data_IF_111266822975
#
_entry.id   IF_111266822975
#
_cell.length_a   1.000
_cell.length_b   1.000
_cell.length_c   1.000
_cell.angle_alpha   90.00
_cell.angle_beta   90.00
_cell.angle_gamma   90.00
#
_symmetry.space_group_name_H-M   'P 1'
#
loop_
_entity.id
_entity.type
_entity.pdbx_description
1 polymer ?
#
# COMPACT_ATOMS: atom_id res chain seq x y z
N UNK A 1 5.38 10.86 26.45
CA UNK A 1 5.66 12.28 25.59
C UNK A 1 4.20 12.28 24.98
N UNK A 2 3.00 12.66 25.22
CA UNK A 2 2.12 12.93 24.90
C UNK A 2 2.32 13.59 23.41
N UNK A 3 1.55 13.43 22.71
CA UNK A 3 2.02 14.23 21.12
C UNK A 3 1.09 15.27 21.35
N UNK A 4 1.13 16.11 21.48
CA UNK A 4 0.47 17.48 20.92
C UNK A 4 -0.61 17.14 19.48
N UNK A 5 -2.11 16.87 20.08
CA UNK A 5 -2.70 16.83 18.36
C UNK A 5 -2.77 17.78 18.38
N UNK A 6 -2.26 18.54 16.73
CA UNK A 6 -2.41 19.36 16.12
C UNK A 6 -4.02 19.49 15.95
N UNK A 7 -4.16 20.89 15.88
CA UNK A 7 -5.68 21.11 15.84
C UNK A 7 -6.31 21.48 14.46
N UNK A 8 -5.99 20.94 13.57
CA UNK A 8 -6.53 21.11 12.08
C UNK A 8 -7.68 21.20 11.69
N UNK A 9 -7.51 22.68 11.14
CA UNK A 9 -9.08 23.39 10.56
C UNK A 9 -9.60 22.24 10.11
N UNK A 10 -11.03 22.26 10.08
CA UNK A 10 -12.01 21.44 9.34
C UNK A 10 -12.43 21.63 8.46
N UNK A 11 -12.24 20.46 7.13
CA UNK A 11 -11.78 20.17 5.62
C UNK A 11 -12.93 19.55 5.18
N UNK A 12 -13.44 20.22 3.78
CA UNK A 12 -14.09 19.18 2.94
C UNK A 12 -13.32 18.21 2.08
N UNK A 13 -13.20 16.94 2.02
CA UNK A 13 -12.04 16.36 1.49
C UNK A 13 -12.52 15.38 0.75
N UNK A 14 -12.56 14.68 -0.64
CA UNK A 14 -12.66 13.95 -1.53
C UNK A 14 -11.71 13.32 -1.35
N UNK A 15 -12.14 11.74 -1.37
CA UNK A 15 -11.25 10.52 -1.31
C UNK A 15 -11.80 9.64 -2.63
N UNK A 16 -10.75 9.48 -3.38
CA UNK A 16 -11.50 9.18 -4.98
C UNK A 16 -10.76 7.98 -4.99
N UNK A 17 -11.22 6.52 -4.73
CA UNK A 17 -10.41 4.94 -4.62
C UNK A 17 -10.70 4.71 -6.23
N UNK A 18 -9.57 3.62 -6.65
CA UNK A 18 -10.14 3.30 -7.75
C UNK A 18 -11.12 2.31 -7.30
N UNK A 19 -11.94 1.43 -8.45
CA UNK A 19 -13.42 1.02 -8.34
C UNK A 19 -12.59 -0.70 -8.72
N UNK A 20 -11.63 -0.94 -8.26
CA UNK A 20 -11.37 -2.47 -8.74
C UNK A 20 -12.01 -3.30 -7.57
N UNK A 21 -12.18 -2.85 -6.28
CA UNK A 21 -11.94 -3.75 -5.01
C UNK A 21 -13.08 -2.55 -4.70
N UNK A 22 -14.00 -3.26 -3.25
CA UNK A 22 -14.59 -2.30 -2.70
C UNK A 22 -13.93 -1.86 -1.74
N UNK A 23 -14.38 -0.58 -0.98
CA UNK A 23 -13.44 0.01 0.35
C UNK A 23 -14.45 -0.09 1.57
N UNK A 24 -13.30 -1.21 2.72
CA UNK A 24 -12.34 -1.61 2.20
C UNK A 24 -12.38 -2.51 1.40
N UNK A 25 -11.42 -3.64 1.36
CA UNK A 25 -11.53 -4.89 0.12
C UNK A 25 -11.98 -6.15 0.61
N UNK A 26 -12.81 -6.89 0.96
CA UNK A 26 -13.23 -8.31 1.03
C UNK A 26 -11.89 -8.80 0.98
N UNK A 27 -11.23 -9.25 0.52
CA UNK A 27 -9.85 -10.09 0.56
C UNK A 27 -9.18 -9.29 -0.09
N UNK A 28 -8.29 -9.28 -1.51
CA UNK A 28 -7.06 -8.80 -1.81
C UNK A 28 -7.30 -7.35 -2.05
N UNK A 29 -6.73 -6.56 -1.98
CA UNK A 29 -6.69 -4.90 -2.26
C UNK A 29 -5.87 -4.03 -1.29
N UNK A 30 -4.84 -3.77 -1.95
CA UNK A 30 -3.84 -2.84 -0.62
C UNK A 30 -4.05 -1.44 -1.04
N UNK A 31 -4.53 -0.88 -1.95
CA UNK A 31 -4.83 0.54 -2.48
C UNK A 31 -6.16 0.73 -1.60
N UNK A 32 -7.11 0.28 -1.89
CA UNK A 32 -8.70 0.31 -1.61
C UNK A 32 -8.18 0.02 0.39
N UNK A 33 -7.70 -0.55 0.97
CA UNK A 33 -7.91 -0.73 2.34
C UNK A 33 -6.90 0.69 2.90
N UNK A 34 -5.93 0.97 2.03
CA UNK A 34 -5.36 2.07 2.70
C UNK A 34 -6.12 3.26 2.71
N UNK A 35 -7.04 3.49 1.71
CA UNK A 35 -7.87 4.60 0.98
C UNK A 35 -9.02 4.29 2.44
N UNK A 36 -9.37 3.23 2.63
CA UNK A 36 -10.44 3.11 3.87
C UNK A 36 -9.61 3.61 5.45
N UNK A 37 -8.83 2.68 5.15
CA UNK A 37 -7.63 3.47 6.89
C UNK A 37 -7.83 4.89 6.81
N UNK A 38 -7.22 5.67 5.79
CA UNK A 38 -7.15 7.12 5.93
C UNK A 38 -9.06 7.74 6.24
N UNK A 39 -9.55 7.52 5.03
CA UNK A 39 -11.13 7.93 5.09
C UNK A 39 -11.33 7.84 6.76
N UNK A 40 -11.61 6.72 7.42
CA UNK A 40 -12.36 6.20 8.44
C UNK A 40 -11.34 7.42 9.89
N UNK A 41 -10.13 7.36 9.18
CA UNK A 41 -9.50 8.30 10.50
C UNK A 41 -9.91 9.87 10.61
N UNK A 42 -9.66 10.44 9.02
CA UNK A 42 -10.15 11.38 8.68
C UNK A 42 -11.67 11.94 9.07
N UNK A 43 -12.33 10.88 8.98
CA UNK A 43 -13.93 11.16 9.43
C UNK A 43 -13.37 10.74 11.30
N UNK A 44 -13.14 10.10 11.33
CA UNK A 44 -12.27 10.53 13.41
C UNK A 44 -11.91 11.44 13.87
N UNK A 45 -11.32 12.59 13.30
CA UNK A 45 -10.63 14.00 13.23
C UNK A 45 -11.74 14.94 13.07
N UNK A 46 -12.77 14.45 12.45
CA UNK A 46 -13.79 15.58 12.43
C UNK A 46 -13.92 16.50 11.18
N UNK A 47 -13.41 15.42 10.00
CA UNK A 47 -13.28 16.24 8.76
C UNK A 47 -14.62 15.77 7.86
N UNK A 48 -15.05 16.51 7.16
CA UNK A 48 -16.20 15.99 6.31
C UNK A 48 -15.53 15.70 4.99
N UNK A 49 -15.44 14.48 5.27
CA UNK A 49 -15.41 13.61 4.23
C UNK A 49 -16.14 12.68 2.62
N UNK A 50 -16.09 12.67 1.59
CA UNK A 50 -16.55 12.27 0.76
C UNK A 50 -15.71 11.21 0.07
N UNK A 51 -16.49 10.05 0.01
CA UNK A 51 -15.43 8.87 -1.16
C UNK A 51 -16.58 8.73 -1.92
N UNK A 52 -15.92 8.46 -3.38
CA UNK A 52 -15.88 8.00 -4.32
C UNK A 52 -15.32 6.77 -5.02
N UNK A 53 -16.06 5.58 -5.05
CA UNK A 53 -15.45 4.11 -4.44
C UNK A 53 -16.99 3.50 -5.34
N UNK A 54 -16.79 2.40 -5.33
CA UNK A 54 -17.93 0.92 -5.48
C UNK A 54 -19.44 0.83 -4.47
N UNK A 55 -20.34 0.87 -4.95
CA UNK A 55 -21.46 0.72 -4.14
C UNK A 55 -21.61 -0.04 -3.22
N UNK A 56 -21.18 -1.30 -2.67
CA UNK A 56 -20.44 -2.33 -2.21
C UNK A 56 -19.70 -1.97 -0.86
N UNK A 57 -18.64 -0.55 -1.27
CA UNK A 57 -17.98 0.15 0.02
C UNK A 57 -18.51 0.20 1.45
N UNK A 58 -17.83 0.23 2.11
CA UNK A 58 -18.57 0.49 3.76
C UNK A 58 -17.78 1.54 4.06
N UNK A 59 -18.00 2.43 4.65
CA UNK A 59 -17.61 3.75 5.26
C UNK A 59 -18.70 4.64 6.43
N UNK A 60 -18.10 5.30 7.08
CA UNK A 60 -18.47 6.76 8.03
C UNK A 60 -18.49 7.83 7.28
N UNK A 61 -17.79 8.16 6.13
CA UNK A 61 -18.27 9.03 5.08
C UNK A 61 -18.92 8.97 4.47
N UNK A 62 -19.21 10.46 3.76
CA UNK A 62 -20.37 10.37 2.60
C UNK A 62 -20.18 9.51 1.89
N UNK A 63 -20.74 8.39 0.90
CA UNK A 63 -20.32 7.82 0.42
C UNK A 63 -21.16 8.10 -1.30
N UNK A 64 -20.49 8.09 -2.53
CA UNK A 64 -20.71 8.31 -3.58
C UNK A 64 -20.78 7.20 -4.52
N UNK A 65 -21.41 6.53 -4.40
CA UNK A 65 -20.95 4.66 -5.37
C UNK A 65 -21.15 5.63 -6.82
N UNK A 66 -20.10 4.64 -7.43
CA UNK A 66 -19.76 4.94 -8.95
C UNK A 66 -20.35 3.54 -9.79
N UNK A 67 -20.26 2.45 -9.35
CA UNK A 67 -20.74 1.27 -9.72
C UNK A 67 -21.30 -0.05 -8.51
N UNK A 68 -22.56 -0.58 -9.01
CA UNK A 68 -23.27 -1.57 -7.93
C UNK A 68 -21.86 -2.00 -6.96
N UNK A 69 -20.82 -2.26 -7.67
CA UNK A 69 -20.04 -3.37 -6.72
C UNK A 69 -18.45 -3.01 -7.34
N UNK A 70 -17.72 -3.06 -6.74
CA UNK A 70 -16.48 -3.49 -7.07
C UNK A 70 -16.55 -4.33 -8.57
N UNK A 71 -15.69 -3.91 -9.48
CA UNK A 71 -15.09 -3.97 -11.00
C UNK A 71 -14.82 -5.73 -11.27
N UNK A 72 -13.91 -5.72 -10.42
CA UNK A 72 -13.33 -7.33 -10.11
C UNK A 72 -14.03 -8.43 -10.11
N UNK A 73 -15.01 -7.97 -9.29
CA UNK A 73 -15.93 -9.15 -8.67
C UNK A 73 -17.65 -8.99 -9.71
N UNK A 74 -17.88 -7.71 -10.26
CA UNK A 74 -18.73 -7.83 -11.52
C UNK A 74 -18.29 -8.37 -12.64
N UNK A 75 -19.46 -9.87 -12.96
CA UNK A 75 -19.14 -10.51 -13.81
C UNK A 75 -19.46 -10.13 -15.22
N UNK A 76 -20.34 -8.68 -15.73
CA UNK A 76 -20.91 -7.92 -15.90
C UNK A 76 -20.12 -6.86 -16.68
N UNK A 77 -18.92 -6.96 -16.18
CA UNK A 77 -18.40 -5.49 -16.38
C UNK A 77 -17.14 -5.84 -17.27
N UNK A 78 -17.32 -5.32 -18.12
CA UNK A 78 -16.51 -5.62 -19.82
C UNK A 78 -15.06 -4.39 -19.85
N UNK A 79 -15.63 -3.56 -19.58
CA UNK A 79 -14.76 -2.04 -19.48
C UNK A 79 -14.94 -1.18 -18.14
N UNK A 80 -13.56 -1.87 -17.29
CA UNK A 80 -13.18 -0.96 -15.83
C UNK A 80 -12.76 0.39 -16.09
N UNK A 81 -12.50 0.92 -17.13
CA UNK A 81 -11.75 2.42 -17.41
C UNK A 81 -13.11 3.31 -17.92
N UNK A 82 -13.98 2.62 -18.43
CA UNK A 82 -15.70 3.39 -19.00
C UNK A 82 -15.52 3.81 -17.70
N UNK A 83 -15.68 3.01 -16.46
CA UNK A 83 -16.09 3.21 -15.11
C UNK A 83 -15.50 4.44 -14.16
N UNK A 84 -14.11 4.05 -14.37
CA UNK A 84 -13.28 4.98 -14.33
C UNK A 84 -13.64 6.76 -14.93
N UNK A 85 -13.40 6.99 -16.46
CA UNK A 85 -14.26 8.07 -16.52
C UNK A 85 -15.39 8.34 -16.39
N UNK A 86 -16.50 7.53 -15.85
CA UNK A 86 -17.60 8.56 -15.07
C UNK A 86 -17.42 8.57 -13.89
N UNK A 87 -16.32 8.40 -12.87
CA UNK A 87 -16.52 8.46 -12.14
C UNK A 87 -15.34 9.91 -11.98
N UNK A 88 -14.72 9.95 -12.62
CA UNK A 88 -14.08 11.41 -13.14
C UNK A 88 -14.90 12.43 -13.48
N UNK A 89 -16.06 12.56 -14.25
CA UNK A 89 -17.14 13.23 -14.27
C UNK A 89 -18.05 13.48 -13.20
N UNK A 90 -18.24 12.61 -12.30
CA UNK A 90 -18.87 12.78 -11.34
C UNK A 90 -18.10 13.36 -10.20
N UNK A 91 -16.65 13.64 -10.11
CA UNK A 91 -15.97 14.02 -9.26
C UNK A 91 -15.88 15.71 -9.50
N UNK A 92 -15.65 15.67 -10.95
CA UNK A 92 -15.64 17.17 -11.13
C UNK A 92 -16.81 17.92 -11.31
N UNK A 93 -17.82 17.56 -11.31
CA UNK A 93 -18.89 17.76 -11.64
C UNK A 93 -19.23 18.57 -10.21
N UNK A 94 -19.27 17.59 -8.86
CA UNK A 94 -19.38 18.11 -7.42
C UNK A 94 -18.00 18.65 -7.28
N UNK A 95 -16.92 19.12 -7.91
CA UNK A 95 -15.37 19.87 -7.53
C UNK A 95 -15.24 21.01 -6.28
N UNK A 96 -16.88 22.22 -6.72
CA UNK A 96 -16.73 22.92 -5.80
C UNK A 96 -17.33 22.88 -4.36
N UNK A 97 -17.79 21.66 -3.80
CA UNK A 97 -17.82 21.27 -2.90
C UNK A 97 -16.88 20.69 -1.80
N UNK A 98 -15.54 21.11 -2.37
CA UNK A 98 -13.95 20.15 -1.51
C UNK A 98 -13.18 21.56 -1.52
N UNK A 99 -12.72 21.04 -0.22
CA UNK A 99 -11.71 22.03 -0.35
C UNK A 99 -10.05 21.56 -0.89
N UNK A 100 -9.96 20.37 -1.26
CA UNK A 100 -9.31 19.34 -1.88
C UNK A 100 -9.49 18.30 -2.35
N UNK A 101 -9.15 17.73 -3.35
CA UNK A 101 -9.52 16.30 -3.89
C UNK A 101 -8.29 15.11 -3.71
N UNK A 102 -8.49 14.24 -3.03
CA UNK A 102 -7.35 13.05 -2.93
C UNK A 102 -7.60 12.38 -4.30
N UNK A 103 -6.62 11.68 -4.81
CA UNK A 103 -6.79 10.95 -5.64
C UNK A 103 -6.10 9.80 -5.28
N UNK A 104 -6.86 8.42 -5.34
CA UNK A 104 -5.72 7.15 -5.35
C UNK A 104 -6.10 6.02 -6.51
N UNK A 105 -5.64 6.72 -7.97
CA UNK A 105 -6.19 6.23 -9.47
C UNK A 105 -5.03 6.71 -10.33
N UNK A 106 -3.90 6.71 -9.81
CA UNK A 106 -2.84 7.50 -10.09
C UNK A 106 -3.06 8.94 -11.03
N UNK A 107 -2.49 8.73 -12.38
CA UNK A 107 -2.57 9.55 -13.46
C UNK A 107 -3.65 9.54 -14.64
N UNK A 108 -4.89 9.16 -13.97
CA UNK A 108 -6.01 9.44 -14.75
C UNK A 108 -7.41 10.54 -14.74
N UNK A 109 -6.69 11.31 -13.82
CA UNK A 109 -7.48 12.46 -13.52
C UNK A 109 -6.37 13.87 -13.92
N UNK A 110 -5.21 13.24 -14.00
CA UNK A 110 -4.33 14.49 -14.28
C UNK A 110 -4.82 15.49 -15.50
N UNK A 111 -4.92 15.22 -16.90
CA UNK A 111 -5.53 16.17 -17.70
C UNK A 111 -6.97 16.73 -17.49
N UNK A 112 -7.71 16.25 -16.67
CA UNK A 112 -8.85 16.96 -16.25
C UNK A 112 -8.56 18.21 -15.12
N UNK A 113 -7.85 17.68 -14.06
CA UNK A 113 -6.98 18.49 -12.99
C UNK A 113 -6.38 20.01 -13.23
N UNK A 114 -5.85 19.50 -14.12
CA UNK A 114 -4.60 20.57 -14.89
C UNK A 114 -5.81 21.56 -15.80
N UNK A 115 -6.68 21.33 -16.19
CA UNK A 115 -8.04 21.93 -16.76
C UNK A 115 -8.79 23.07 -16.15
N UNK A 116 -9.41 22.20 -14.93
CA UNK A 116 -10.06 22.70 -13.94
C UNK A 116 -9.64 23.50 -12.92
N UNK A 117 -8.50 23.57 -12.58
CA UNK A 117 -7.44 23.90 -12.12
C UNK A 117 -7.70 23.95 -10.23
N UNK A 118 -8.11 22.71 -10.06
CA UNK A 118 -8.93 22.32 -8.36
C UNK A 118 -7.52 22.37 -7.34
N UNK A 119 -8.06 22.65 -6.40
CA UNK A 119 -6.72 21.93 -5.37
C UNK A 119 -6.64 20.64 -4.90
N UNK A 120 -5.68 19.79 -5.43
CA UNK A 120 -5.78 18.21 -5.53
C UNK A 120 -4.07 17.93 -4.80
N UNK A 121 -4.47 16.33 -4.81
CA UNK A 121 -3.17 15.63 -4.43
C UNK A 121 -3.73 14.24 -4.98
N UNK A 122 -2.37 13.66 -5.30
CA UNK A 122 -2.83 12.11 -5.95
C UNK A 122 -1.50 11.48 -5.09
N UNK A 123 -1.86 10.49 -4.87
CA UNK A 123 -0.88 9.24 -3.70
C UNK A 123 -0.35 7.75 -4.66
N UNK A 124 0.51 7.79 -5.23
CA UNK A 124 0.80 6.82 -5.82
C UNK A 124 0.87 5.33 -5.75
N UNK A 125 0.37 4.66 -5.58
CA UNK A 125 0.86 3.44 -5.06
C UNK A 125 1.37 2.22 -5.19
N UNK A 126 1.59 2.35 -7.11
CA UNK A 126 2.01 1.31 -7.91
C UNK A 126 3.48 1.48 -7.91
N UNK A 127 4.39 0.89 -9.00
CA UNK A 127 5.42 0.95 -9.12
C UNK A 127 5.48 2.30 -10.41
N UNK A 128 6.63 2.84 -10.10
CA UNK A 128 6.86 3.95 -10.96
C UNK A 128 8.23 3.83 -12.08
N UNK A 129 8.74 2.36 -12.13
CA UNK A 129 9.49 1.99 -13.19
C UNK A 129 9.47 1.59 -14.28
N UNK A 130 8.07 1.73 -14.65
CA UNK A 130 7.47 1.26 -15.98
C UNK A 130 7.63 1.97 -17.27
N UNK A 131 8.69 1.91 -18.30
CA UNK A 131 8.86 2.62 -19.26
C UNK A 131 7.86 3.68 -20.00
N UNK A 132 6.50 2.95 -19.69
CA UNK A 132 5.69 4.32 -20.31
C UNK A 132 4.88 4.99 -19.43
N UNK A 133 5.03 4.86 -18.36
CA UNK A 133 5.38 6.10 -16.96
C UNK A 133 6.21 7.05 -17.05
N UNK A 134 7.27 7.12 -17.54
CA UNK A 134 8.42 8.33 -17.86
C UNK A 134 7.95 9.56 -18.85
N UNK A 135 7.67 9.05 -19.89
CA UNK A 135 6.73 10.34 -20.71
C UNK A 135 5.72 10.95 -19.84
N UNK A 136 4.65 9.94 -19.77
CA UNK A 136 3.85 10.79 -18.95
C UNK A 136 3.47 11.54 -18.15
N UNK A 137 4.74 10.97 -16.70
CA UNK A 137 4.84 12.23 -15.85
C UNK A 137 5.74 13.13 -16.28
N UNK A 138 6.91 13.34 -17.18
CA UNK A 138 7.13 14.63 -17.81
C UNK A 138 6.35 15.84 -18.30
N UNK A 139 5.35 14.71 -18.97
CA UNK A 139 3.78 15.86 -19.15
C UNK A 139 3.57 16.34 -18.25
N UNK A 140 3.06 15.98 -17.20
CA UNK A 140 2.69 16.38 -15.90
C UNK A 140 3.68 16.37 -14.89
N UNK A 141 4.28 17.17 -15.13
CA UNK A 141 5.55 16.67 -13.68
C UNK A 141 4.95 17.77 -12.94
N UNK A 142 3.90 18.84 -12.53
CA UNK A 142 3.64 20.08 -12.28
C UNK A 142 2.52 19.41 -11.40
N UNK A 143 2.00 17.90 -11.14
CA UNK A 143 0.84 17.66 -10.57
C UNK A 143 1.26 17.19 -9.34
N UNK A 144 0.57 17.61 -8.23
CA UNK A 144 0.96 17.29 -6.53
C UNK A 144 0.85 16.04 -6.71
N UNK A 145 1.57 15.37 -6.03
CA UNK A 145 2.00 13.90 -5.58
C UNK A 145 2.75 13.24 -4.74
N UNK A 146 2.66 12.25 -3.92
CA UNK A 146 2.96 11.90 -2.94
C UNK A 146 3.13 10.31 -3.46
N UNK A 147 4.30 9.96 -2.99
CA UNK A 147 5.26 8.61 -2.91
C UNK A 147 4.51 7.78 -1.27
N UNK A 148 4.79 6.55 -1.01
CA UNK A 148 4.62 5.93 -0.07
C UNK A 148 5.94 5.29 0.34
N UNK A 149 7.06 5.62 0.06
CA UNK A 149 8.76 5.58 0.36
C UNK A 149 9.01 6.09 -0.74
N UNK A 150 10.80 6.94 -0.31
CA UNK A 150 11.32 7.21 -0.63
C UNK A 150 11.53 6.52 -2.03
N UNK A 151 12.23 5.09 -1.64
CA UNK A 151 12.67 4.56 -2.79
C UNK A 151 11.41 4.26 -4.25
N UNK A 152 10.47 4.24 -3.52
CA UNK A 152 9.09 4.64 -4.85
C UNK A 152 9.58 5.52 -5.57
N UNK A 153 9.94 6.85 -5.43
CA UNK A 153 10.50 8.05 -6.43
C UNK A 153 11.84 8.15 -7.35
N UNK A 154 12.88 6.88 -6.59
CA UNK A 154 13.89 6.63 -7.26
C UNK A 154 13.68 6.45 -8.79
N UNK A 155 12.40 6.32 -9.56
CA UNK A 155 12.05 6.47 -11.18
C UNK A 155 12.11 7.38 -11.46
N UNK A 156 11.43 8.68 -10.83
CA UNK A 156 10.89 9.88 -10.86
C UNK A 156 10.77 11.13 -10.37
N UNK A 157 12.17 11.56 -9.95
CA UNK A 157 13.12 12.28 -9.00
C UNK A 157 12.65 13.95 -9.76
N UNK A 158 12.13 14.04 -11.06
CA UNK A 158 11.52 15.25 -10.93
C UNK A 158 10.53 15.35 -11.25
N UNK A 159 9.62 15.29 -10.74
CA UNK A 159 8.02 15.39 -10.61
C UNK A 159 7.48 16.31 -9.37
N UNK A 160 6.68 16.84 -9.27
CA UNK A 160 6.25 17.46 -7.79
C UNK A 160 5.68 16.88 -6.71
N UNK A 161 6.86 16.09 -6.38
CA UNK A 161 6.66 15.60 -5.19
C UNK A 161 6.24 16.35 -4.25
N UNK A 162 4.87 16.34 -3.16
CA UNK A 162 4.61 17.13 -1.72
C UNK A 162 4.87 16.38 -0.61
N UNK A 163 5.44 15.11 -0.95
CA UNK A 163 6.02 14.56 0.46
C UNK A 163 5.96 13.04 -0.40
N UNK A 164 6.58 12.52 1.28
CA UNK A 164 6.90 11.29 1.60
C UNK A 164 5.62 10.65 2.60
N UNK A 165 4.67 9.34 2.28
CA UNK A 165 3.81 9.82 3.40
C UNK A 165 3.67 7.99 3.18
N UNK A 166 4.24 7.16 3.98
CA UNK A 166 4.08 5.68 4.58
C UNK A 166 2.74 5.25 5.21
N UNK A 167 2.47 4.49 4.43
CA UNK A 167 1.38 3.47 5.06
C UNK A 167 0.71 3.70 6.48
N UNK A 168 -0.43 3.60 7.07
CA UNK A 168 -0.81 3.28 8.02
C UNK A 168 -2.21 2.65 8.45
N UNK A 169 -1.92 2.08 9.70
CA UNK A 169 -3.63 0.80 9.80
C UNK A 169 -3.57 1.32 11.26
N UNK A 170 -5.09 1.12 11.24
CA UNK A 170 -5.52 1.33 12.87
C UNK A 170 -5.09 0.62 14.12
N UNK A 171 -4.69 1.24 15.02
CA UNK A 171 -3.77 0.42 15.94
C UNK A 171 -4.47 -0.45 16.69
N UNK A 172 -5.54 -0.26 16.98
CA UNK A 172 -6.96 -0.91 17.98
C UNK A 172 -7.57 -2.41 17.17
N UNK A 173 -7.24 -2.41 15.84
CA UNK A 173 -7.51 -3.76 15.00
C UNK A 173 -6.73 -4.90 15.10
N UNK A 174 -5.55 -4.41 15.38
CA UNK A 174 -4.64 -5.67 15.07
C UNK A 174 -3.95 -5.93 16.55
N UNK A 175 -4.24 -7.30 17.18
CA UNK A 175 -4.17 -8.05 18.71
C UNK A 175 -2.87 -8.36 18.40
N UNK A 176 -1.89 -7.77 19.86
CA UNK A 176 -0.56 -8.23 20.09
C UNK A 176 -0.66 -9.61 20.25
N UNK A 177 0.38 -10.53 19.94
CA UNK A 177 0.85 -11.60 20.31
C UNK A 177 1.94 -11.77 20.86
N UNK A 178 2.00 -12.24 22.20
CA UNK A 178 3.35 -11.97 23.00
C UNK A 178 4.46 -13.42 22.53
N UNK A 179 3.23 -14.78 22.57
CA UNK A 179 4.03 -15.74 21.99
C UNK A 179 4.28 -15.83 20.16
N UNK A 180 6.17 -15.89 20.48
CA UNK A 180 6.33 -16.99 18.79
C UNK A 180 5.86 -18.08 18.44
N UNK A 181 4.95 -18.28 16.85
CA UNK A 181 4.70 -19.67 17.12
C UNK A 181 5.94 -20.85 15.88
N UNK A 182 5.24 -21.64 16.18
CA UNK A 182 6.28 -22.86 15.30
C UNK A 182 6.14 -22.83 13.71
N UNK A 183 5.67 -21.66 13.38
CA UNK A 183 5.77 -21.62 11.46
C UNK A 183 6.54 -20.14 11.13
N UNK A 184 7.05 -20.21 9.60
CA UNK A 184 7.11 -18.86 9.01
C UNK A 184 5.64 -18.82 8.41
N UNK A 185 5.38 -17.42 7.90
CA UNK A 185 4.67 -17.12 7.29
C UNK A 185 4.44 -16.46 5.79
N UNK A 186 4.32 -16.60 5.31
CA UNK A 186 4.19 -16.09 3.74
C UNK A 186 2.72 -15.24 3.57
N UNK A 187 2.28 -14.16 3.47
CA UNK A 187 1.14 -13.80 2.64
C UNK A 187 1.54 -12.54 1.91
N UNK A 188 0.70 -13.05 0.52
CA UNK A 188 0.48 -11.89 -0.50
C UNK A 188 0.41 -12.74 -1.53
N UNK A 189 0.66 -12.15 -3.25
CA UNK A 189 0.09 -12.52 -4.26
C UNK A 189 1.38 -13.83 -4.45
N UNK A 190 0.75 -14.77 -5.50
CA UNK A 190 1.68 -15.80 -5.91
C UNK A 190 2.32 -15.30 -6.96
N UNK A 191 3.14 -14.91 -7.37
CA UNK A 191 3.81 -14.03 -8.46
C UNK A 191 5.61 -14.11 -8.46
N UNK A 192 6.59 -14.18 -9.79
CA UNK A 192 8.02 -14.65 -9.60
C UNK A 192 8.50 -13.53 -8.49
N UNK A 193 7.83 -12.42 -8.36
CA UNK A 193 8.62 -10.90 -7.61
C UNK A 193 8.31 -10.94 -6.26
N UNK A 194 7.51 -11.51 -5.76
CA UNK A 194 6.71 -11.88 -4.22
C UNK A 194 8.02 -13.39 -3.79
N UNK A 195 8.65 -14.16 -4.61
CA UNK A 195 9.52 -14.79 -3.87
C UNK A 195 8.84 -15.56 -2.82
N UNK A 196 8.44 -16.46 -3.34
CA UNK A 196 7.74 -17.80 -2.65
C UNK A 196 8.64 -18.95 -3.05
N UNK A 197 9.08 -19.20 -4.08
CA UNK A 197 10.16 -20.35 -4.04
C UNK A 197 11.50 -20.09 -3.21
N UNK A 198 11.85 -18.63 -2.94
CA UNK A 198 12.92 -18.35 -1.71
C UNK A 198 12.33 -18.73 -0.38
N UNK A 199 11.21 -18.09 -0.55
CA UNK A 199 10.47 -18.53 0.90
C UNK A 199 10.45 -19.85 1.48
N UNK A 200 10.21 -20.76 0.38
CA UNK A 200 10.32 -22.35 0.36
C UNK A 200 11.80 -23.26 0.97
N UNK A 201 12.89 -22.02 -0.08
CA UNK A 201 14.08 -23.08 -0.11
C UNK A 201 14.37 -22.31 1.63
N UNK A 202 14.39 -21.31 1.89
CA UNK A 202 14.95 -20.77 3.65
C UNK A 202 14.00 -21.85 4.32
N UNK A 203 12.54 -21.95 4.25
CA UNK A 203 12.29 -23.35 4.93
C UNK A 203 13.22 -24.63 4.79
N UNK A 204 13.38 -24.69 3.52
CA UNK A 204 14.29 -25.92 3.81
C UNK A 204 15.61 -26.00 4.60
N UNK A 205 15.94 -25.06 4.40
CA UNK A 205 17.35 -24.82 4.83
C UNK A 205 17.37 -24.82 6.36
N UNK A 206 15.73 -23.98 6.98
CA UNK A 206 16.02 -23.87 8.30
C UNK A 206 15.36 -25.06 9.40
N UNK A 207 14.38 -25.42 8.64
CA UNK A 207 13.97 -26.94 8.84
C UNK A 207 12.77 -26.47 9.73
N UNK A 208 12.14 -25.67 9.76
CA UNK A 208 11.08 -24.72 10.02
C UNK A 208 10.04 -24.91 9.32
N UNK A 209 8.56 -25.12 9.54
CA UNK A 209 7.54 -25.02 8.66
C UNK A 209 7.07 -24.09 8.31
N UNK A 210 6.26 -23.64 7.00
CA UNK A 210 6.11 -22.16 6.34
C UNK A 210 4.52 -22.81 6.06
N UNK A 211 3.83 -21.80 6.69
CA UNK A 211 2.30 -21.74 5.74
C UNK A 211 2.21 -20.31 4.97
N UNK A 212 1.83 -20.97 3.77
CA UNK A 212 1.62 -19.55 2.69
C UNK A 212 0.23 -19.65 3.05
N UNK A 213 -0.14 -18.54 3.08
CA UNK A 213 -1.63 -17.84 2.42
C UNK A 213 -1.50 -17.13 1.38
N UNK A 214 -1.88 -17.34 0.44
CA UNK A 214 -1.78 -16.65 -0.47
C UNK A 214 -2.74 -16.71 -1.39
N UNK A 215 -3.01 -15.60 -2.89
CA UNK A 215 -3.67 -15.65 -3.95
C UNK A 215 -3.19 -15.45 -5.34
N UNK A 216 -3.48 -16.59 -6.48
CA UNK A 216 -3.13 -17.37 -7.80
C UNK A 216 -3.80 -15.96 -8.47
N UNK A 217 -2.99 -14.94 -8.74
CA UNK A 217 -3.94 -14.66 -10.11
C UNK A 217 -3.44 -15.39 -11.24
N UNK A 218 -4.70 -14.97 -12.59
CA UNK A 218 -4.76 -15.58 -13.40
C UNK A 218 -3.43 -15.53 -14.63
N UNK A 219 -2.74 -14.16 -14.39
CA UNK A 219 -1.79 -13.80 -14.95
C UNK A 219 -0.52 -14.92 -14.06
N UNK A 220 -0.30 -14.90 -13.40
CA UNK A 220 0.58 -15.83 -12.35
C UNK A 220 0.54 -16.83 -12.29
N UNK A 221 -0.94 -17.73 -13.59
CA UNK A 221 -1.23 -19.56 -12.93
C UNK A 221 0.07 -20.60 -13.71
N UNK A 222 0.30 -19.82 -14.87
CA UNK A 222 1.43 -20.67 -15.03
C UNK A 222 2.79 -20.71 -14.16
N UNK A 223 3.06 -19.59 -13.73
CA UNK A 223 4.68 -19.90 -12.57
C UNK A 223 4.03 -20.54 -11.55
N UNK A 224 2.25 -20.30 -10.97
CA UNK A 224 1.86 -21.39 -9.77
C UNK A 224 2.18 -22.84 -10.35
N UNK A 225 1.92 -23.23 -11.81
CA UNK A 225 2.06 -24.75 -12.02
C UNK A 225 3.00 -25.55 -12.23
N UNK A 226 4.05 -24.48 -12.98
CA UNK A 226 5.36 -24.76 -13.07
C UNK A 226 6.42 -24.72 -12.28
N UNK A 227 6.43 -23.93 -11.84
CA UNK A 227 7.73 -23.63 -10.32
C UNK A 227 7.35 -23.81 -9.06
N UNK A 228 5.61 -23.48 -8.47
CA UNK A 228 5.56 -23.34 -7.25
C UNK A 228 4.76 -24.71 -6.76
N UNK A 229 4.25 -24.56 -7.59
CA UNK A 229 3.26 -26.03 -7.68
C UNK A 229 4.32 -27.55 -7.06
N UNK A 230 5.42 -28.18 -7.85
CA UNK A 230 6.56 -29.04 -7.71
C UNK A 230 6.88 -28.83 -5.84
N UNK A 231 6.83 -27.58 -5.15
CA UNK A 231 8.07 -27.51 -3.97
C UNK A 231 6.84 -27.19 -2.96
N UNK A 232 5.36 -27.79 -3.25
CA UNK A 232 4.28 -27.62 -2.20
C UNK A 232 4.61 -28.88 -1.89
N UNK A 233 4.59 -30.40 -2.71
CA UNK A 233 5.55 -31.02 -2.18
C UNK A 233 5.99 -32.20 -0.98
N UNK A 234 6.04 -31.07 0.40
CA UNK A 234 7.36 -31.10 1.39
C UNK A 234 6.04 -31.14 2.54
N UNK A 235 6.54 -31.75 3.18
CA UNK A 235 5.92 -31.84 4.99
C UNK A 235 6.23 -30.53 5.74
N UNK A 236 6.74 -29.59 5.36
CA UNK A 236 7.08 -28.51 5.61
C UNK A 236 6.56 -27.13 5.30
N UNK A 237 6.03 -27.78 4.11
CA UNK A 237 5.33 -26.47 3.41
C UNK A 237 3.45 -27.00 3.13
N UNK A 238 2.70 -25.93 3.75
CA UNK A 238 1.26 -25.68 3.51
C UNK A 238 0.75 -24.73 3.15
N UNK A 239 0.00 -24.91 2.24
CA UNK A 239 -0.68 -23.49 1.55
C UNK A 239 -2.31 -23.98 1.76
N UNK A 240 -2.59 -22.89 2.52
CA UNK A 240 -3.76 -22.73 3.33
C UNK A 240 -5.07 -21.60 1.91
N UNK A 241 -4.73 -21.40 0.77
CA UNK A 241 -5.25 -19.98 -0.05
C UNK A 241 -5.16 -18.94 0.56
N UNK A 242 -6.21 -18.08 -0.24
CA UNK A 242 -6.13 -16.65 0.33
C UNK A 242 -7.36 -16.84 1.63
N UNK A 243 -6.60 -16.04 2.47
CA UNK A 243 -7.12 -15.51 3.82
C UNK A 243 -7.67 -14.16 3.95
N UNK A 244 -8.80 -13.81 4.53
CA UNK A 244 -9.42 -12.66 4.77
C UNK A 244 -8.66 -12.08 6.15
N UNK A 245 -9.63 -10.77 6.45
CA UNK A 245 -9.08 -9.75 7.09
C UNK A 245 -9.18 -10.21 8.31
N UNK A 246 -10.15 -10.35 9.06
CA UNK A 246 -10.06 -11.02 10.49
C UNK A 246 -8.70 -12.38 10.68
N UNK A 247 -9.14 -13.15 9.96
CA UNK A 247 -7.66 -14.76 10.19
C UNK A 247 -6.64 -14.15 9.71
N UNK A 248 -5.93 -12.77 8.89
CA UNK A 248 -4.81 -12.67 8.84
C UNK A 248 -4.24 -12.37 10.13
N UNK A 249 -4.68 -11.98 11.22
CA UNK A 249 -4.62 -11.76 12.76
C UNK A 249 -3.74 -12.65 12.90
N UNK A 250 -4.77 -13.38 13.33
CA UNK A 250 -3.98 -15.16 13.98
C UNK A 250 -2.72 -15.74 13.10
N UNK A 251 -3.17 -15.49 11.88
CA UNK A 251 -2.15 -16.43 10.84
C UNK A 251 -0.74 -15.25 11.09
N UNK A 252 -1.04 -14.27 10.80
CA UNK A 252 0.67 -13.83 11.48
C UNK A 252 0.75 -13.75 13.11
N UNK A 253 -0.12 -13.57 13.72
CA UNK A 253 0.23 -13.58 15.36
C UNK A 253 1.16 -14.38 15.69
N UNK A 254 0.08 -15.61 15.24
CA UNK A 254 0.71 -16.94 15.69
C UNK A 254 2.31 -17.61 14.75
N UNK A 255 2.69 -16.89 13.58
CA UNK A 255 4.10 -16.97 13.15
C UNK A 255 4.96 -16.76 13.85
N UNK A 256 6.28 -17.55 14.03
CA UNK A 256 7.73 -16.84 14.66
C UNK A 256 8.18 -15.73 13.61
N UNK A 257 7.91 -15.67 12.21
CA UNK A 257 8.11 -14.92 11.82
C UNK A 257 7.11 -14.81 10.38
N UNK A 258 6.95 -13.03 9.71
CA UNK A 258 7.01 -13.06 8.32
C UNK A 258 8.04 -13.45 7.37
N UNK A 259 8.29 -14.20 6.11
CA UNK A 259 9.21 -14.16 5.37
C UNK A 259 8.71 -13.47 4.37
N UNK A 260 9.58 -12.58 3.64
CA UNK A 260 9.40 -11.27 2.58
C UNK A 260 10.44 -11.11 1.65
N UNK A 261 10.91 -12.44 1.29
CA UNK A 261 11.88 -12.40 -0.01
C UNK A 261 11.99 -12.07 -1.61
N UNK A 262 11.39 -11.03 -1.32
CA UNK A 262 11.14 -9.97 -2.59
C UNK A 262 12.08 -9.89 -3.61
N UNK A 263 11.71 -9.98 -4.58
CA UNK A 263 13.05 -10.05 -5.79
C UNK A 263 12.89 -8.75 -7.02
N UNK A 264 12.01 -7.50 -6.09
CA UNK A 264 12.00 -6.53 -7.11
C UNK A 264 11.69 -5.21 -6.02
N UNK A 265 11.69 -3.65 -6.97
CA UNK A 265 11.37 -2.27 -5.42
C UNK A 265 10.34 -2.68 -5.22
N UNK A 266 9.78 -3.43 -4.20
CA UNK A 266 8.48 -2.84 -3.45
C UNK A 266 8.03 -1.48 -3.09
N UNK A 267 7.13 -1.13 -3.16
CA UNK A 267 6.83 0.31 -3.47
C UNK A 267 6.62 0.68 -2.02
N UNK A 268 5.82 -0.26 -1.14
CA UNK A 268 5.85 -0.46 0.16
C UNK A 268 5.84 -1.79 1.49
N UNK A 269 4.69 -2.76 0.48
CA UNK A 269 4.90 -4.08 1.43
C UNK A 269 4.28 -3.83 2.96
N UNK A 270 2.45 -3.26 2.75
CA UNK A 270 2.14 -3.69 3.55
C UNK A 270 1.79 -5.09 5.05
N UNK A 271 1.95 -5.87 4.21
CA UNK A 271 2.81 -7.48 4.92
C UNK A 271 3.42 -7.10 5.82
N UNK A 272 4.74 -6.08 5.86
CA UNK A 272 5.42 -6.23 6.67
C UNK A 272 4.58 -5.16 8.17
N UNK A 273 4.32 -4.29 7.58
CA UNK A 273 3.20 -3.36 9.21
C UNK A 273 2.24 -4.59 9.25
N UNK A 274 1.48 -5.24 8.71
CA UNK A 274 1.15 -6.24 9.42
C UNK A 274 1.56 -7.22 10.17
N UNK A 275 2.58 -7.77 10.22
CA UNK A 275 2.96 -8.39 11.03
C UNK A 275 3.64 -7.95 12.22
N UNK A 276 4.60 -6.60 12.02
CA UNK A 276 4.45 -5.78 12.74
C UNK A 276 3.71 -5.12 14.01
N UNK A 277 2.65 -5.01 13.62
CA UNK A 277 1.26 -4.87 14.33
C UNK A 277 0.55 -5.98 14.96
N UNK A 278 0.88 -6.98 14.85
CA UNK A 278 0.59 -8.78 15.70
C UNK A 278 1.93 -8.77 16.72
N UNK A 279 2.90 -7.95 16.38
CA UNK A 279 4.20 -8.12 17.40
C UNK A 279 5.26 -9.15 16.13
N UNK A 280 4.51 -9.66 15.19
CA UNK A 280 5.66 -10.77 14.64
C UNK A 280 6.31 -10.02 13.67
N UNK A 281 7.85 -10.43 13.97
CA UNK A 281 9.07 -10.21 13.56
C UNK A 281 9.18 -10.46 12.06
N UNK A 282 9.91 -9.85 10.82
CA UNK A 282 9.84 -9.85 9.38
C UNK A 282 11.49 -10.11 9.00
N UNK A 283 11.58 -11.19 8.10
CA UNK A 283 12.95 -11.60 7.63
C UNK A 283 12.62 -11.11 6.67
N UNK A 284 13.39 -10.56 6.18
CA UNK A 284 13.23 -9.60 4.18
C UNK A 284 14.51 -9.40 3.67
N UNK A 285 14.34 -9.53 1.86
CA UNK A 285 15.50 -8.80 1.26
C UNK A 285 15.46 -7.40 1.20
N UNK A 286 16.86 -6.82 0.96
CA UNK A 286 16.83 -5.46 1.13
C UNK A 286 16.76 -4.76 0.08
N UNK A 287 15.24 -4.74 -0.71
CA UNK A 287 14.95 -4.76 -2.43
C UNK A 287 13.79 -3.30 -1.76
N UNK A 288 13.71 -2.55 -2.53
CA UNK A 288 12.31 -1.03 -2.53
C UNK A 288 12.20 -0.80 -1.05
N UNK A 289 11.69 -0.49 -0.37
CA UNK A 289 10.92 0.01 0.43
C UNK A 289 11.59 -0.79 1.93
N UNK A 290 11.93 -1.64 1.82
CA UNK A 290 12.11 -3.07 2.88
C UNK A 290 13.26 -2.21 4.02
N UNK A 291 14.10 -1.07 3.31
CA UNK A 291 15.47 -0.83 4.05
C UNK A 291 14.78 0.22 5.22
N UNK A 292 13.50 1.28 4.81
CA UNK A 292 12.69 2.15 5.24
C UNK A 292 11.53 2.15 5.94
N UNK A 293 11.28 0.90 5.87
CA UNK A 293 10.19 0.21 6.80
C UNK A 293 10.75 -0.51 7.92
N UNK A 294 11.13 -1.47 7.44
CA UNK A 294 12.28 -2.19 8.47
C UNK A 294 13.34 -1.43 9.71
N UNK A 295 13.49 -2.19 10.81
CA UNK A 295 14.13 -1.37 11.75
C UNK A 295 15.03 -3.33 11.80
N UNK A 296 16.34 -2.96 11.84
CA UNK A 296 17.01 -4.15 12.27
C UNK A 296 17.21 -4.73 13.49
N UNK A 297 17.48 -5.85 13.76
CA UNK A 297 17.40 -6.49 15.12
C UNK A 297 16.21 -5.71 16.34
N UNK A 298 15.23 -4.85 15.44
CA UNK A 298 13.84 -4.71 16.24
C UNK A 298 12.41 -4.75 15.60
N UNK A 299 12.69 -4.90 14.72
CA UNK A 299 10.86 -5.22 13.53
C UNK A 299 11.45 -6.72 12.60
N UNK A 300 13.06 -7.05 13.19
CA UNK A 300 13.22 -8.74 12.46
C UNK A 300 14.37 -8.19 12.21
N UNK A 301 14.85 -8.88 10.49
CA UNK A 301 16.03 -8.89 10.21
C UNK A 301 16.02 -8.68 8.45
N UNK A 302 17.14 -8.00 8.20
CA UNK A 302 17.18 -7.81 6.64
C UNK A 302 18.21 -8.50 6.14
N UNK A 303 17.76 -9.28 4.70
CA UNK A 303 19.47 -10.49 4.94
C UNK A 303 19.09 -10.57 3.44
N UNK A 304 20.44 -10.43 2.95
CA UNK A 304 20.68 -10.34 1.86
C UNK A 304 20.52 -11.95 0.33
N UNK A 305 20.36 -13.23 1.48
CA UNK A 305 19.70 -14.26 0.50
C UNK A 305 19.37 -15.17 1.94
N UNK A 306 19.11 -16.62 0.81
CA UNK A 306 18.19 -17.19 1.66
C UNK A 306 19.20 -17.86 2.88
N UNK A 307 20.47 -18.52 2.42
CA UNK A 307 21.66 -18.86 3.88
C UNK A 307 21.20 -17.68 4.60
N UNK A 308 21.78 -16.91 4.69
CA UNK A 308 21.59 -15.65 5.98
C UNK A 308 19.93 -15.87 6.34
N UNK A 309 19.04 -15.75 5.75
CA UNK A 309 17.38 -16.05 6.30
C UNK A 309 17.41 -17.07 7.08
N UNK A 310 17.97 -18.42 6.76
CA UNK A 310 17.83 -19.24 7.64
C UNK A 310 18.88 -19.33 8.91
N UNK A 311 19.99 -18.35 8.57
CA UNK A 311 20.48 -17.87 9.86
C UNK A 311 19.77 -17.06 11.19
N UNK A 312 19.34 -16.10 10.27
CA UNK A 312 18.48 -15.30 11.05
C UNK A 312 17.38 -15.52 11.69
N UNK A 313 16.53 -16.78 11.11
CA UNK A 313 15.58 -17.45 12.01
C UNK A 313 16.08 -17.80 13.16
N UNK A 314 17.29 -18.78 13.59
CA UNK A 314 17.80 -19.43 14.64
C UNK A 314 18.35 -17.77 15.85
N UNK A 315 18.08 -16.92 15.38
CA UNK A 315 18.35 -15.64 16.33
C UNK A 315 17.06 -14.54 16.59
N UNK A 316 15.49 -15.65 16.42
CA UNK A 316 14.67 -15.09 16.14
C UNK A 316 13.95 -14.61 17.66
N UNK A 317 14.27 -15.23 18.64
CA UNK A 317 14.79 -15.15 20.07
C UNK A 317 15.04 -13.94 20.65
N UNK A 318 16.05 -13.50 19.72
CA UNK A 318 16.55 -11.88 19.97
C UNK A 318 15.91 -10.92 19.62
N UNK A 319 14.65 -10.76 18.95
CA UNK A 319 13.30 -10.02 18.64
C UNK A 319 12.71 -9.97 19.48
N UNK A 320 12.05 -8.98 20.14
CA UNK A 320 10.95 -8.59 21.06
C UNK A 320 9.76 -8.22 20.43
N UNK A 321 8.65 -9.29 20.36
CA UNK A 321 7.58 -8.89 20.06
C UNK A 321 6.96 -7.63 20.13
N UNK A 322 7.14 -7.14 21.45
CA UNK A 322 6.76 -5.95 22.19
C UNK A 322 7.21 -4.66 21.67
N UNK A 323 8.55 -4.76 21.47
CA UNK A 323 8.91 -3.85 20.62
C UNK A 323 8.81 -3.63 19.35
N UNK A 324 9.09 -4.14 18.73
CA UNK A 324 8.71 -4.71 17.18
C UNK A 324 6.95 -4.17 16.93
N UNK A 325 6.15 -4.47 17.89
CA UNK A 325 4.73 -3.82 17.60
C UNK A 325 4.72 -2.65 17.96
N UNK A 326 5.38 -1.81 19.12
CA UNK A 326 5.90 -0.45 19.56
C UNK A 326 6.39 0.77 18.66
N UNK A 327 7.15 -0.57 17.72
CA UNK A 327 8.36 0.58 16.74
C UNK A 327 6.57 0.31 14.85
N UNK A 328 5.51 0.20 15.34
CA UNK A 328 4.77 -0.50 14.42
C UNK A 328 3.74 1.01 14.77
N UNK A 329 3.24 1.03 16.05
CA UNK A 329 2.62 2.06 17.12
C UNK A 329 3.22 3.36 16.71
N UNK A 330 4.42 3.64 16.48
CA UNK A 330 5.43 5.00 16.38
C UNK A 330 5.39 5.60 14.91
N UNK A 331 5.18 4.49 14.25
CA UNK A 331 5.69 4.92 12.91
C UNK A 331 4.55 4.61 11.53
N UNK A 332 3.78 3.82 11.80
CA UNK A 332 2.46 2.71 10.89
C UNK A 332 1.35 2.92 11.41
N UNK A 333 0.58 3.74 12.00
CA UNK A 333 -1.03 4.00 12.32
C UNK A 333 -1.58 4.81 11.40
N UNK A 334 -2.89 4.46 11.29
CA UNK A 334 -3.65 5.59 10.21
C UNK A 334 -3.76 6.98 11.02
N UNK A 335 -3.17 7.03 12.16
CA UNK A 335 -3.90 8.47 12.63
C UNK A 335 -2.49 9.33 12.32
N UNK A 336 -1.01 9.06 12.46
CA UNK A 336 0.51 9.36 12.27
C UNK A 336 0.16 9.68 10.07
N UNK A 337 -0.52 8.67 9.84
CA UNK A 337 -0.81 8.55 8.18
C UNK A 337 -1.81 10.04 7.80
N UNK A 338 -3.21 10.13 8.89
CA UNK A 338 -3.62 11.40 8.52
C UNK A 338 -3.45 12.99 8.85
N UNK A 339 -2.83 12.44 9.50
CA UNK A 339 -1.79 13.54 10.20
C UNK A 339 -1.12 14.11 9.29
N UNK A 340 -0.10 13.23 8.48
CA UNK A 340 1.03 13.50 7.70
C UNK A 340 0.17 14.06 6.19
N UNK A 341 -0.62 13.44 6.06
CA UNK A 341 -1.76 14.00 4.77
C UNK A 341 -2.28 15.60 4.92
N UNK A 342 -2.97 15.12 6.53
CA UNK A 342 -3.59 16.47 6.51
C UNK A 342 -2.66 18.02 6.67
N UNK A 343 -1.60 17.78 6.77
CA UNK A 343 -0.16 18.87 6.67
C UNK A 343 -0.34 19.24 5.16
N UNK A 344 -0.19 18.23 4.40
CA UNK A 344 -0.05 18.24 3.02
C UNK A 344 -1.51 18.98 2.50
N UNK A 345 -2.43 18.90 3.00
CA UNK A 345 -3.45 19.06 2.26
C UNK A 345 -3.30 20.62 2.50
N UNK A 346 -3.02 20.93 3.87
CA UNK A 346 -2.94 22.75 4.25
C UNK A 346 -2.55 23.20 3.59
N UNK A 347 -0.69 22.75 3.49
CA UNK A 347 -0.06 23.86 2.27
C UNK A 347 -0.63 24.04 1.03
N UNK A 348 -1.55 22.70 0.47
CA UNK A 348 -1.98 22.92 -0.94
C UNK A 348 -3.18 23.85 -1.31
N UNK A 349 -3.68 23.88 -0.05
CA UNK A 349 -4.78 24.63 -0.14
C UNK A 349 -4.35 26.41 0.39
N UNK A 350 -3.70 26.64 0.84
CA UNK A 350 -3.29 27.88 1.12
C UNK A 350 -1.92 28.03 -0.16
N UNK A 351 -2.08 27.51 -1.04
CA UNK A 351 -1.08 27.77 -2.49
C UNK A 351 0.20 27.74 -2.06
N UNK A 352 0.69 26.76 -1.03
CA UNK A 352 2.21 26.39 -0.78
C UNK A 352 2.96 25.47 -1.17
N UNK A 353 2.75 25.33 -2.64
CA UNK A 353 3.40 24.18 -3.35
C UNK A 353 4.78 23.32 -2.66
N UNK A 354 5.36 22.69 -2.50
CA UNK A 354 6.35 22.41 -2.10
C UNK A 354 7.66 22.90 -3.61
N UNK A 355 8.90 23.04 -3.86
CA UNK A 355 9.44 23.80 -4.85
C UNK A 355 9.47 22.67 -5.74
N UNK A 356 8.90 22.90 -7.23
CA UNK A 356 9.01 22.25 -8.38
C UNK A 356 10.57 22.14 -8.36
N UNK A 357 11.47 20.82 -8.73
CA UNK A 357 12.52 20.79 -8.74
C UNK A 357 12.65 21.57 -10.69
N UNK A 358 13.63 21.99 -10.94
CA UNK A 358 13.60 22.82 -11.83
C UNK A 358 14.27 21.76 -12.86
N UNK A 359 13.36 21.39 -13.95
CA UNK A 359 13.75 20.40 -15.02
C UNK A 359 13.98 20.97 -16.33
N UNK A 360 15.52 21.17 -16.57
CA UNK A 360 15.49 21.76 -17.67
C UNK A 360 15.10 20.58 -18.80
N UNK A 361 14.29 20.72 -19.14
CA UNK A 361 13.68 19.70 -20.33
C UNK A 361 12.07 19.49 -20.52
N UNK A 362 11.47 20.34 -20.47
CA UNK A 362 9.93 19.88 -20.85
C UNK A 362 9.69 19.55 -22.18
N UNK A 363 9.77 18.77 -22.55
CA UNK A 363 8.95 17.89 -23.75
C UNK A 363 8.55 19.15 -24.85
N UNK A 364 8.61 19.59 -25.55
CA UNK A 364 7.42 20.21 -26.45
C UNK A 364 7.17 19.55 -26.95
N UNK A 365 6.32 19.62 -27.64
CA UNK A 365 4.80 19.20 -28.76
C UNK A 365 4.93 19.90 -29.69
N UNK A 366 6.34 19.51 -30.45
CA UNK A 366 6.67 20.26 -31.86
C UNK A 366 5.73 19.86 -32.77
N UNK A 367 4.51 20.51 -33.60
CA UNK A 367 4.06 19.94 -34.36
C UNK A 367 4.70 19.45 -35.63
N UNK A 368 5.16 17.74 -35.95
CA UNK A 368 5.60 17.45 -37.00
C UNK A 368 4.68 18.15 -38.46
N UNK A 369 4.69 18.67 -39.34
CA UNK A 369 3.87 19.05 -40.02
C UNK A 369 3.85 17.86 -41.27
#
# INVERSE_FOLDING_TARGET
METEERDFKKMRIAQVAPLYESVPPVLYGGTERVVSFLTEELVRMGHEVTLFASGDSVTNARLVPISEQALRLDPKCEDQLAHHVLMLERVFSEKRNFDIIHFHIDYLHFPLSRREKVVNVTTLHGRLDIPDLQPLYQVFHEMPVVSISNSQREPLPNINWQGTVYHGMPRDKYPHFEGGGKYLAFLGRISPEKGLDQAIEITKRAGMPLVIAAKIDKADQKYFDDVIKPLLDSHLVEYVGEIGYPEKFDFLGNAAALLFPIDWPEPFGLVMIEAMACGTPVIAYPYGSVPEIMKEGVSGFIVPDAQSAAEAIKNLDKIDRKKCREYFEKRFTSARMAEDYLAIYERLIKGQAAPIPHSEGALSWTKSA
#
